data_IF_924360406973
#
_entry.id   IF_924360406973
#
_cell.length_a   1.000
_cell.length_b   1.000
_cell.length_c   1.000
_cell.angle_alpha   90.00
_cell.angle_beta   90.00
_cell.angle_gamma   90.00
#
_symmetry.space_group_name_H-M   'P 1'
#
loop_
_entity.id
_entity.type
_entity.pdbx_description
1 polymer ?
#
# COMPACT_ATOMS: atom_id res chain seq x y z
N UNK A 1 -8.94 1.21 7.43
CA UNK A 1 -7.20 2.09 7.59
C UNK A 1 -7.43 1.62 9.46
N UNK A 2 -6.98 0.44 9.79
CA UNK A 2 -6.61 0.72 11.40
C UNK A 2 -4.82 0.92 12.12
N UNK A 3 -5.03 1.77 12.84
CA UNK A 3 -3.89 2.30 13.56
C UNK A 3 -3.18 1.53 14.65
N UNK A 4 -2.54 0.96 14.71
CA UNK A 4 -2.20 0.05 16.23
C UNK A 4 -1.12 0.81 16.80
N UNK A 5 -0.84 0.90 18.22
CA UNK A 5 0.30 1.13 19.17
C UNK A 5 1.13 0.18 20.07
N UNK A 6 2.32 -0.15 19.65
CA UNK A 6 2.93 -0.98 20.42
C UNK A 6 4.30 -0.13 21.30
N UNK A 7 4.29 -0.42 22.82
CA UNK A 7 5.23 -0.51 23.07
C UNK A 7 6.64 -1.05 22.74
N UNK A 8 7.75 -0.51 23.09
CA UNK A 8 9.04 -0.87 22.13
C UNK A 8 9.85 -2.19 22.59
N UNK A 9 9.05 -2.21 24.18
CA UNK A 9 9.05 -3.79 24.96
C UNK A 9 8.06 -5.18 23.98
N UNK A 10 6.56 -4.87 23.45
CA UNK A 10 5.96 -5.11 22.80
C UNK A 10 6.42 -5.88 21.58
N UNK A 11 7.01 -4.43 20.77
CA UNK A 11 7.30 -4.29 19.66
C UNK A 11 8.99 -5.57 19.46
N UNK A 12 9.77 -5.46 20.31
CA UNK A 12 11.61 -6.10 20.72
C UNK A 12 10.10 -7.62 20.82
N UNK A 13 9.30 -7.92 21.92
CA UNK A 13 9.06 -9.00 22.24
C UNK A 13 8.41 -10.00 21.00
N UNK A 14 7.64 -9.53 20.01
CA UNK A 14 7.01 -9.97 19.32
C UNK A 14 7.15 -9.17 17.49
N UNK A 15 8.05 -8.69 17.26
CA UNK A 15 8.26 -8.05 15.72
C UNK A 15 7.47 -8.69 14.89
N UNK A 16 6.68 -9.95 14.77
CA UNK A 16 6.20 -10.55 14.33
C UNK A 16 4.77 -10.06 13.95
N UNK A 17 3.66 -10.01 15.22
CA UNK A 17 2.74 -9.35 15.12
C UNK A 17 2.62 -8.15 14.72
N UNK A 18 3.54 -6.82 15.04
CA UNK A 18 3.72 -6.03 14.74
C UNK A 18 3.94 -5.97 13.00
N UNK A 19 4.66 -6.66 12.56
CA UNK A 19 4.77 -6.79 11.18
C UNK A 19 3.38 -6.95 10.34
N UNK A 20 2.91 -8.22 11.03
CA UNK A 20 1.28 -8.35 10.62
C UNK A 20 0.00 -7.04 10.72
N UNK A 21 0.22 -6.32 11.86
CA UNK A 21 -0.72 -5.33 12.15
C UNK A 21 -0.07 -4.59 10.93
N UNK A 22 1.12 -3.90 10.90
CA UNK A 22 1.25 -3.11 9.68
C UNK A 22 0.76 -3.50 7.94
N UNK A 23 0.32 -4.57 8.11
CA UNK A 23 -0.57 -4.63 6.64
C UNK A 23 -1.51 -4.08 6.52
N UNK A 24 -2.37 -3.78 7.89
CA UNK A 24 -3.37 -3.09 7.87
C UNK A 24 -4.21 -1.41 7.83
N UNK A 25 -2.48 -1.09 8.52
CA UNK A 25 -1.98 0.32 8.77
C UNK A 25 -1.04 0.55 9.35
N UNK A 26 -0.37 1.68 9.37
CA UNK A 26 0.51 2.13 10.80
C UNK A 26 0.71 1.52 11.82
N UNK A 27 1.45 1.08 12.36
CA UNK A 27 2.07 0.91 14.07
C UNK A 27 2.75 2.03 14.58
N UNK A 28 2.34 2.62 15.47
CA UNK A 28 3.67 3.10 16.39
C UNK A 28 3.75 2.32 17.37
N UNK A 29 5.43 2.79 17.59
CA UNK A 29 6.33 2.55 18.64
C UNK A 29 6.29 3.00 19.94
N UNK A 30 6.15 3.35 20.88
CA UNK A 30 6.33 4.31 21.87
C UNK A 30 7.60 3.74 22.78
N UNK A 31 8.22 5.05 23.13
CA UNK A 31 9.00 4.90 24.16
C UNK A 31 8.79 5.71 25.22
N UNK A 32 8.23 5.21 27.04
CA UNK A 32 8.06 5.97 27.66
C UNK A 32 6.55 6.64 27.88
N UNK A 33 5.53 5.94 27.47
CA UNK A 33 4.48 6.46 26.75
C UNK A 33 4.26 7.59 25.58
N UNK A 34 5.23 7.94 25.11
CA UNK A 34 5.40 8.98 23.91
C UNK A 34 5.68 8.02 22.25
N UNK A 35 5.04 8.10 21.43
CA UNK A 35 5.64 7.46 19.98
C UNK A 35 6.88 8.32 19.64
N UNK A 36 7.78 7.02 19.51
CA UNK A 36 9.17 7.46 18.80
C UNK A 36 9.63 6.77 17.54
N UNK A 37 9.10 5.66 17.03
CA UNK A 37 8.63 5.69 15.45
C UNK A 37 7.50 4.47 15.23
N UNK A 38 7.69 4.48 13.98
CA UNK A 38 6.13 3.97 13.11
C UNK A 38 6.75 3.12 12.46
N UNK A 39 6.42 2.41 12.16
CA UNK A 39 6.27 0.78 11.29
C UNK A 39 5.01 1.20 10.25
N UNK A 40 5.27 1.06 8.84
CA UNK A 40 4.64 0.62 7.51
C UNK A 40 4.96 -0.30 6.75
N UNK A 41 4.24 -0.90 5.96
CA UNK A 41 4.43 -1.71 4.81
C UNK A 41 5.04 -1.31 4.07
N UNK A 42 5.73 -1.74 2.77
CA UNK A 42 6.82 -1.16 2.30
C UNK A 42 5.87 -0.55 1.36
N UNK A 43 4.63 -1.01 0.56
CA UNK A 43 3.47 -0.45 -0.23
C UNK A 43 3.42 0.89 0.43
N UNK A 44 2.84 1.03 1.83
CA UNK A 44 2.04 2.15 2.08
C UNK A 44 3.44 3.03 2.41
N UNK A 45 4.56 3.01 2.45
CA UNK A 45 5.42 3.72 3.05
C UNK A 45 5.88 4.69 1.25
N UNK A 46 6.25 3.79 0.09
CA UNK A 46 5.91 4.18 -1.12
C UNK A 46 4.53 5.01 -1.97
N UNK A 47 4.37 4.90 -1.47
CA UNK A 47 2.41 5.16 -1.51
C UNK A 47 2.82 6.98 -0.80
N UNK A 48 3.05 7.11 0.04
CA UNK A 48 3.70 7.99 1.12
C UNK A 48 4.41 9.13 0.60
N UNK A 49 5.84 8.38 -0.21
CA UNK A 49 6.40 9.35 -0.87
C UNK A 49 5.68 9.54 -2.25
N UNK A 50 4.75 9.14 -2.64
CA UNK A 50 4.49 9.80 -3.95
C UNK A 50 5.08 8.12 -5.06
N UNK A 51 5.72 7.45 -4.66
CA UNK A 51 6.60 6.28 -4.98
C UNK A 51 5.55 5.52 -5.89
N UNK A 52 4.30 5.63 -6.51
CA UNK A 52 3.57 4.90 -6.98
C UNK A 52 4.36 4.24 -8.21
N UNK A 53 4.14 3.14 -8.10
CA UNK A 53 5.01 2.87 -9.90
C UNK A 53 3.68 3.13 -10.92
N UNK A 54 5.23 3.59 -11.95
CA UNK A 54 4.67 4.27 -13.49
C UNK A 54 3.52 3.50 -13.92
N UNK A 55 2.60 3.66 -14.77
CA UNK A 55 2.34 3.06 -15.41
C UNK A 55 2.88 1.99 -16.37
N UNK A 56 3.74 2.26 -16.69
CA UNK A 56 4.70 1.42 -17.46
C UNK A 56 5.27 0.01 -16.30
N UNK A 57 5.63 0.54 -15.41
CA UNK A 57 5.96 -0.27 -13.69
C UNK A 57 4.91 -1.05 -13.83
N UNK A 58 4.03 -0.86 -13.98
CA UNK A 58 2.54 -1.15 -13.67
C UNK A 58 2.33 -2.49 -14.66
N UNK A 59 2.37 -2.01 -16.23
CA UNK A 59 1.83 -2.82 -17.28
C UNK A 59 3.54 -3.80 -17.90
N UNK A 60 4.25 -3.83 -17.14
CA UNK A 60 5.62 -4.34 -16.99
C UNK A 60 5.51 -6.05 -16.29
N UNK A 61 4.73 -5.82 -15.51
CA UNK A 61 4.65 -7.01 -14.15
C UNK A 61 4.55 -8.31 -14.84
N UNK A 62 5.12 -9.45 -14.71
CA UNK A 62 4.40 -10.42 -15.11
C UNK A 62 3.57 -11.37 -14.97
N UNK A 63 2.52 -10.95 -13.70
CA UNK A 63 1.54 -11.26 -13.66
C UNK A 63 0.34 -10.61 -13.88
N UNK A 64 0.91 -9.62 -15.09
CA UNK A 64 -0.24 -8.81 -16.20
C UNK A 64 0.26 -9.50 -17.71
N UNK A 65 1.10 -10.36 -17.80
CA UNK A 65 1.80 -11.03 -19.10
C UNK A 65 0.67 -11.33 -20.02
N UNK A 66 -0.58 -12.21 -19.13
CA UNK A 66 -1.30 -12.86 -19.88
C UNK A 66 -3.14 -12.38 -19.73
N UNK A 67 -3.08 -11.45 -19.58
CA UNK A 67 -4.04 -10.94 -19.89
C UNK A 67 -4.56 -10.54 -21.24
N UNK A 68 -6.10 -11.56 -21.48
CA UNK A 68 -6.57 -11.21 -23.02
C UNK A 68 -7.41 -9.59 -22.92
N UNK A 69 -6.41 -9.05 -23.15
CA UNK A 69 -6.56 -7.33 -23.49
C UNK A 69 -7.91 -7.61 -24.69
N UNK A 70 -8.99 -7.36 -24.74
CA UNK A 70 -9.76 -6.89 -25.38
C UNK A 70 -10.06 -5.47 -25.69
N UNK A 71 -9.75 -4.89 -26.62
CA UNK A 71 -9.61 -3.30 -26.51
C UNK A 71 -11.21 -3.18 -27.13
N UNK A 72 -12.04 -2.33 -26.24
CA UNK A 72 -13.21 -1.97 -26.79
C UNK A 72 -13.20 -1.04 -28.00
N UNK A 73 -13.80 -1.07 -29.04
CA UNK A 73 -13.27 -0.43 -30.04
C UNK A 73 -14.41 1.51 -29.46
N UNK A 74 -14.06 2.28 -29.91
CA UNK A 74 -14.64 3.44 -29.08
C UNK A 74 -15.46 4.18 -30.37
N UNK A 75 -16.68 3.59 -30.60
CA UNK A 75 -17.39 3.91 -31.29
C UNK A 75 -18.09 5.39 -32.41
N UNK A 76 -18.35 6.07 -30.29
CA UNK A 76 -18.75 7.39 -30.94
C UNK A 76 -17.97 7.93 -29.30
N UNK A 77 -17.75 9.21 -29.69
CA UNK A 77 -16.91 10.23 -28.23
C UNK A 77 -17.76 10.59 -27.01
N UNK A 78 -19.13 10.11 -27.29
CA UNK A 78 -19.96 10.37 -26.25
C UNK A 78 -19.72 8.69 -24.67
N UNK A 79 -19.04 7.99 -25.74
CA UNK A 79 -19.01 6.62 -24.57
C UNK A 79 -18.03 7.06 -23.74
N UNK A 80 -17.34 8.07 -23.90
CA UNK A 80 -15.67 8.54 -23.40
C UNK A 80 -16.22 9.13 -21.54
N UNK A 81 -17.70 9.48 -21.26
CA UNK A 81 -17.78 10.29 -20.47
C UNK A 81 -17.73 9.74 -18.94
N UNK A 82 -17.48 8.34 -18.76
CA UNK A 82 -17.80 7.81 -17.65
C UNK A 82 -16.10 7.42 -16.79
N UNK A 83 -15.36 8.55 -17.41
CA UNK A 83 -14.33 7.90 -16.29
C UNK A 83 -14.45 9.31 -15.20
N UNK A 84 -15.24 9.32 -14.68
CA UNK A 84 -15.04 9.87 -13.12
C UNK A 84 -13.55 9.39 -12.18
#
# INVERSE_FOLDING_TARGET
MEISTFTAREFNQDTSKAKKASLKGPVFITDRGKPAHVLLSIEQYQKILGLAPSIVDLLARAETADIDLVPQRIENMSDITDLK
#
